data_IF_032606717247
#
_entry.id   IF_032606717247
#
_cell.length_a   1.000
_cell.length_b   1.000
_cell.length_c   1.000
_cell.angle_alpha   90.00
_cell.angle_beta   90.00
_cell.angle_gamma   90.00
#
_symmetry.space_group_name_H-M   'P 1'
#
loop_
_entity.id
_entity.type
_entity.pdbx_description
1 polymer ?
#
# COMPACT_ATOMS: atom_id res chain seq x y z
N UNK A 1 -3.62 -15.76 14.56
CA UNK A 1 -3.05 -14.47 14.73
C UNK A 1 -3.28 -14.32 13.17
N UNK A 2 -4.19 -12.83 13.42
CA UNK A 2 -4.42 -12.29 12.24
C UNK A 2 -4.22 -11.05 11.91
N UNK A 3 -3.27 -11.14 10.72
CA UNK A 3 -2.38 -9.86 10.60
C UNK A 3 -3.07 -8.67 9.70
N UNK A 4 -3.73 -7.23 9.56
CA UNK A 4 -4.06 -6.37 8.10
C UNK A 4 -3.58 -5.56 8.13
N UNK A 5 -3.37 -5.24 6.78
CA UNK A 5 -2.14 -4.23 6.46
C UNK A 5 -2.87 -3.20 5.60
N UNK A 6 -3.62 -2.15 5.80
CA UNK A 6 -4.22 -0.70 4.96
C UNK A 6 -3.10 0.42 4.81
N UNK A 7 -3.23 0.33 3.60
CA UNK A 7 -2.22 1.27 2.63
C UNK A 7 -3.40 2.12 2.29
N UNK A 8 -2.87 3.77 1.40
CA UNK A 8 -2.95 4.18 0.99
C UNK A 8 -1.82 5.79 0.43
N UNK A 9 -1.60 5.63 -0.28
CA UNK A 9 -1.04 6.77 -0.74
C UNK A 9 -1.34 8.23 -1.57
N UNK A 10 -0.91 9.33 -1.68
CA UNK A 10 -1.45 10.57 -1.81
C UNK A 10 -0.48 11.34 -2.66
N UNK A 11 -1.21 12.26 -3.36
CA UNK A 11 -0.05 13.20 -4.22
C UNK A 11 -0.64 14.39 -4.08
N UNK A 12 -0.05 15.32 -3.84
CA UNK A 12 -0.80 17.08 -4.20
C UNK A 12 -0.87 17.75 -5.09
N UNK A 13 -0.45 16.71 -6.60
CA UNK A 13 -0.49 17.32 -7.76
C UNK A 13 -0.62 15.91 -8.29
N UNK A 14 -0.65 15.39 -10.10
CA UNK A 14 -0.39 14.37 -10.14
C UNK A 14 0.25 14.75 -11.21
N UNK A 15 1.52 14.67 -11.33
CA UNK A 15 2.65 14.04 -10.26
C UNK A 15 2.54 15.20 -9.50
N UNK A 16 3.09 15.01 -8.32
CA UNK A 16 3.42 16.08 -7.21
C UNK A 16 3.65 15.88 -5.66
N UNK A 17 3.96 16.36 -4.94
CA UNK A 17 4.25 16.09 -3.41
C UNK A 17 3.71 14.77 -2.99
N UNK A 18 4.14 13.60 -2.76
CA UNK A 18 3.34 12.09 -2.63
C UNK A 18 3.59 11.58 -1.03
N UNK A 19 3.12 10.97 -0.80
CA UNK A 19 3.48 10.13 0.13
C UNK A 19 2.96 8.33 0.53
N UNK A 20 2.99 7.90 1.47
CA UNK A 20 2.43 6.67 2.16
C UNK A 20 2.14 6.49 3.36
N UNK A 21 0.88 5.93 3.31
CA UNK A 21 0.40 6.03 5.00
C UNK A 21 -0.08 4.27 4.67
N UNK A 22 0.36 3.84 5.88
CA UNK A 22 0.06 2.77 6.22
C UNK A 22 -0.29 2.33 7.58
N UNK A 23 -1.18 1.30 7.80
CA UNK A 23 -1.33 1.19 9.22
C UNK A 23 -1.74 -0.50 9.44
N UNK A 24 -0.73 -1.01 10.41
CA UNK A 24 -0.49 -2.61 10.54
C UNK A 24 -1.30 -2.88 11.95
N UNK A 25 -2.22 -3.76 11.61
CA UNK A 25 -3.20 -4.37 12.87
C UNK A 25 -2.63 -5.81 12.94
N UNK A 26 -3.16 -6.18 13.90
CA UNK A 26 -2.58 -7.40 14.61
C UNK A 26 -3.60 -7.89 16.01
N UNK A 27 -4.80 -8.72 14.99
CA UNK A 27 -5.93 -9.03 15.71
C UNK A 27 -6.95 -8.04 16.22
N UNK A 28 -7.06 -6.83 15.68
CA UNK A 28 -7.75 -5.58 15.59
C UNK A 28 -6.94 -4.48 15.85
N UNK A 29 -5.92 -4.53 16.65
CA UNK A 29 -5.03 -3.57 17.18
C UNK A 29 -4.03 -3.28 16.53
N UNK A 30 -3.71 -1.35 16.14
CA UNK A 30 -3.13 -1.63 15.37
C UNK A 30 -1.21 -1.23 16.26
N UNK A 31 -0.57 -2.09 15.41
CA UNK A 31 0.77 -2.11 15.90
C UNK A 31 2.08 -1.60 15.48
N UNK A 32 1.56 -1.11 14.37
CA UNK A 32 2.89 -0.06 13.64
C UNK A 32 1.44 0.81 12.58
N UNK A 33 2.65 2.30 12.37
CA UNK A 33 1.86 3.03 10.97
C UNK A 33 3.03 3.58 10.82
N UNK A 34 2.85 3.41 9.37
CA UNK A 34 3.80 4.30 8.19
C UNK A 34 3.41 5.62 7.81
N UNK A 35 4.00 6.64 7.90
CA UNK A 35 3.94 8.07 7.65
C UNK A 35 4.72 8.72 6.81
N UNK A 36 5.09 8.62 5.45
CA UNK A 36 6.13 9.00 4.96
C UNK A 36 5.94 9.99 3.64
N UNK A 37 6.76 10.96 3.60
CA UNK A 37 6.90 11.71 2.33
C UNK A 37 7.64 10.90 1.31
N UNK A 38 7.37 10.31 0.24
CA UNK A 38 8.02 9.94 -0.90
C UNK A 38 9.07 10.56 -1.98
N UNK A 39 8.31 11.92 -1.87
CA UNK A 39 9.09 12.91 -3.24
C UNK A 39 8.07 13.09 -4.22
N UNK A 40 8.07 13.49 -5.40
CA UNK A 40 7.30 13.60 -6.32
C UNK A 40 6.63 12.42 -7.00
N UNK A 41 5.66 11.93 -7.18
CA UNK A 41 5.02 11.19 -7.87
C UNK A 41 3.27 10.94 -8.10
N UNK A 42 3.04 10.05 -8.85
CA UNK A 42 1.40 10.23 -9.09
C UNK A 42 1.06 9.87 -8.15
N UNK A 43 -0.36 9.33 -8.13
CA UNK A 43 -1.49 9.16 -7.34
C UNK A 43 -0.86 7.40 -7.50
N UNK A 44 -1.24 7.10 -8.69
CA UNK A 44 -1.10 5.41 -8.90
C UNK A 44 0.66 5.29 -8.15
N UNK A 45 1.61 5.93 -8.84
CA UNK A 45 2.74 5.27 -8.06
C UNK A 45 3.07 5.13 -6.28
N UNK A 46 2.32 6.13 -6.00
CA UNK A 46 2.07 6.69 -4.55
C UNK A 46 1.80 5.59 -3.66
N UNK A 47 -0.12 5.06 -4.28
CA UNK A 47 -0.56 3.83 -4.11
C UNK A 47 0.23 2.91 -4.03
N UNK A 48 0.93 2.45 -4.85
CA UNK A 48 1.94 0.94 -5.24
C UNK A 48 2.85 1.40 -4.14
N UNK A 49 3.91 2.64 -3.88
CA UNK A 49 4.42 2.91 -2.87
C UNK A 49 4.20 2.19 -1.45
N UNK A 50 2.99 2.68 -1.24
CA UNK A 50 2.44 2.65 0.57
C UNK A 50 2.06 1.52 0.28
N UNK A 51 1.56 0.35 -0.66
CA UNK A 51 1.70 -1.28 -0.80
C UNK A 51 3.12 -1.68 -0.52
N UNK A 52 4.22 -1.06 -1.37
CA UNK A 52 5.69 -1.55 -1.23
C UNK A 52 6.00 -1.51 0.28
N UNK A 53 5.67 -0.77 0.73
CA UNK A 53 6.40 -0.01 2.17
C UNK A 53 5.36 -1.15 3.15
N UNK A 54 4.18 -1.10 3.22
CA UNK A 54 3.75 -2.02 4.53
C UNK A 54 4.41 -3.53 4.25
N UNK A 55 4.51 -4.22 2.68
CA UNK A 55 4.75 -5.62 2.57
C UNK A 55 6.03 -5.67 3.07
N UNK A 56 7.27 -4.63 2.48
CA UNK A 56 8.68 -4.63 3.14
C UNK A 56 8.28 -4.66 4.61
N UNK A 57 8.12 -3.65 5.59
CA UNK A 57 7.60 -4.11 7.21
C UNK A 57 7.24 -5.64 7.49
N UNK A 58 6.34 -5.74 6.61
CA UNK A 58 6.03 -7.85 7.14
C UNK A 58 6.71 -8.58 6.75
N UNK A 59 7.64 -8.53 5.82
CA UNK A 59 8.85 -9.23 5.57
C UNK A 59 9.92 -9.06 6.52
N UNK A 60 10.14 -7.92 6.76
CA UNK A 60 11.18 -8.03 7.81
C UNK A 60 11.02 -8.03 9.34
N UNK A 61 9.29 -8.34 9.42
CA UNK A 61 9.06 -8.62 11.10
C UNK A 61 8.39 -10.20 11.26
N UNK A 62 9.17 -11.10 10.00
CA UNK A 62 8.73 -11.90 9.79
C UNK A 62 7.31 -12.58 9.79
N UNK A 63 6.25 -12.07 9.33
CA UNK A 63 4.89 -12.02 9.43
C UNK A 63 4.44 -12.53 7.50
N UNK A 64 4.48 -13.82 7.88
CA UNK A 64 3.71 -15.11 6.49
C UNK A 64 2.23 -14.64 5.74
N UNK A 65 1.70 -14.24 7.02
CA UNK A 65 0.18 -14.61 6.48
C UNK A 65 -0.21 -12.71 6.83
N UNK A 66 -0.92 -12.31 5.63
CA UNK A 66 -1.33 -11.07 5.55
C UNK A 66 -2.44 -10.86 4.94
N UNK A 67 -3.64 -10.33 5.25
CA UNK A 67 -4.55 -9.63 4.77
C UNK A 67 -4.33 -7.90 4.39
N UNK A 68 -4.27 -7.70 2.81
CA UNK A 68 -3.80 -6.53 2.65
C UNK A 68 -5.17 -5.39 1.49
N UNK A 69 -5.55 -4.27 2.07
CA UNK A 69 -6.38 -3.36 1.86
C UNK A 69 -5.94 -2.49 1.58
N UNK A 70 -6.93 -2.14 0.15
CA UNK A 70 -5.93 -0.42 -0.81
C UNK A 70 -7.58 -0.34 -0.92
N UNK A 71 -7.76 1.23 -1.44
CA UNK A 71 -9.09 1.57 -2.32
C UNK A 71 -8.67 1.89 -3.28
N UNK A 72 -7.44 1.95 -4.19
CA UNK A 72 -7.03 1.99 -5.37
C UNK A 72 -7.58 0.88 -6.55
N UNK A 73 -8.70 0.94 -6.77
CA UNK A 73 -9.00 -0.64 -7.22
C UNK A 73 -7.97 -0.98 -8.48
N UNK A 74 -7.56 -0.01 -9.28
CA UNK A 74 -6.85 -0.35 -10.08
C UNK A 74 -4.75 -0.86 -9.68
N UNK A 75 -4.70 -0.46 -8.52
CA UNK A 75 -3.58 -1.22 -7.77
C UNK A 75 -4.06 -2.43 -7.47
N UNK A 76 -5.26 -2.88 -6.79
CA UNK A 76 -5.67 -3.96 -6.40
C UNK A 76 -6.16 -5.21 -7.89
N UNK A 77 -6.85 -4.55 -8.71
CA UNK A 77 -6.90 -5.35 -10.07
C UNK A 77 -5.69 -5.70 -11.01
N UNK A 78 -4.70 -4.73 -10.90
CA UNK A 78 -2.98 -4.80 -11.30
C UNK A 78 -2.62 -5.84 -10.65
N UNK A 79 -2.61 -5.99 -9.42
CA UNK A 79 -1.54 -7.17 -8.49
C UNK A 79 -2.44 -7.96 -8.67
N UNK A 80 -3.87 -8.49 -8.59
CA UNK A 80 -4.22 -9.65 -8.80
C UNK A 80 -4.66 -10.32 -10.27
N UNK A 81 -3.53 -9.20 -11.27
CA UNK A 81 -3.51 -10.28 -12.74
C UNK A 81 -5.36 -10.16 -13.48
N UNK A 82 -5.75 -9.20 -12.64
CA UNK A 82 -7.43 -8.58 -13.56
C UNK A 82 -6.95 -7.74 -14.26
N UNK A 83 -6.39 -6.91 -14.49
CA UNK A 83 -5.78 -5.89 -15.60
C UNK A 83 -4.32 -5.78 -15.41
N UNK A 84 -4.42 -5.36 -17.11
CA UNK A 84 -3.12 -5.57 -17.14
C UNK A 84 -2.16 -3.76 -16.69
N UNK A 85 -0.57 -3.79 -16.84
CA UNK A 85 -0.22 -2.82 -16.51
C UNK A 85 0.69 -2.50 -17.57
N UNK A 86 0.36 -1.01 -17.95
CA UNK A 86 0.53 -0.47 -19.65
C UNK A 86 1.85 0.26 -19.06
N UNK A 87 1.95 1.39 -18.37
CA UNK A 87 2.55 2.32 -17.79
C UNK A 87 4.20 1.32 -17.88
N UNK A 88 4.81 2.03 -17.92
CA UNK A 88 6.42 1.73 -17.67
C UNK A 88 6.51 1.61 -16.05
N UNK A 89 6.39 2.98 -16.04
CA UNK A 89 6.45 3.21 -14.61
C UNK A 89 5.93 2.57 -13.31
N UNK A 90 4.63 2.03 -13.72
CA UNK A 90 3.91 1.14 -13.07
C UNK A 90 4.27 -0.59 -13.37
N UNK A 91 4.51 -0.84 -14.07
CA UNK A 91 5.42 -2.44 -14.25
C UNK A 91 6.58 -2.25 -13.30
N UNK A 92 7.34 -1.13 -13.08
CA UNK A 92 8.30 -1.68 -12.15
C UNK A 92 8.02 -1.52 -10.69
N UNK A 93 7.04 -0.92 -10.40
CA UNK A 93 6.36 -1.05 -9.00
C UNK A 93 5.62 -2.59 -9.01
N UNK A 94 5.21 -2.93 -10.31
CA UNK A 94 4.24 -4.04 -9.78
C UNK A 94 5.25 -5.11 -9.74
N UNK A 95 6.05 -5.26 -10.47
CA UNK A 95 7.50 -5.84 -10.63
C UNK A 95 7.53 -6.40 -8.71
N UNK A 96 8.15 -5.15 -7.98
CA UNK A 96 8.30 -5.00 -6.74
C UNK A 96 7.66 -5.48 -6.03
N UNK A 97 6.29 -5.69 -6.04
CA UNK A 97 5.19 -5.98 -5.61
C UNK A 97 4.68 -7.60 -5.58
N UNK A 98 5.49 -7.76 -6.92
CA UNK A 98 5.26 -9.43 -7.12
C UNK A 98 6.09 -10.52 -6.41
N UNK A 99 7.70 -9.59 -6.47
CA UNK A 99 8.41 -9.79 -5.60
C UNK A 99 8.50 -10.50 -4.49
N UNK A 100 7.64 -9.66 -3.99
CA UNK A 100 7.64 -9.44 -2.25
C UNK A 100 6.75 -10.21 -2.01
N UNK A 101 5.43 -10.18 -2.60
CA UNK A 101 4.10 -11.24 -2.73
C UNK A 101 4.65 -12.77 -2.50
N UNK A 102 5.79 -13.11 -2.90
CA UNK A 102 6.53 -14.40 -3.13
C UNK A 102 7.03 -14.84 -1.67
N UNK A 103 6.99 -14.01 -0.93
CA UNK A 103 8.07 -13.93 0.06
C UNK A 103 6.60 -14.38 1.11
N UNK A 104 5.47 -14.13 1.20
CA UNK A 104 4.45 -14.97 1.92
C UNK A 104 3.95 -16.09 1.93
N UNK A 105 3.77 -16.65 2.99
CA UNK A 105 2.83 -18.69 2.85
C UNK A 105 1.61 -18.25 2.18
N UNK A 106 1.10 -17.26 2.86
CA UNK A 106 -0.82 -16.92 2.39
C UNK A 106 -0.85 -14.91 2.35
N UNK A 107 -1.23 -14.55 1.39
CA UNK A 107 -1.49 -12.99 0.67
C UNK A 107 -2.68 -12.97 0.40
N UNK A 108 -3.65 -11.95 0.56
CA UNK A 108 -4.81 -11.43 -0.43
C UNK A 108 -4.76 -10.04 -0.57
N UNK A 109 -4.87 -9.57 -1.40
CA UNK A 109 -4.85 -8.00 -1.94
C UNK A 109 -6.27 -8.04 -2.18
N UNK A 110 -7.06 -6.78 -1.36
CA UNK A 110 -8.78 -6.75 -1.46
C UNK A 110 -8.27 -5.01 -1.79
N UNK A 111 -9.66 -5.03 -2.45
CA UNK A 111 -10.28 -3.49 -2.42
C UNK A 111 -11.44 -2.95 -1.44
N UNK A 112 -11.15 -2.05 -0.64
CA UNK A 112 -11.66 -1.34 -0.21
C UNK A 112 -12.71 -0.29 -0.58
N UNK A 113 -13.78 0.36 0.13
CA UNK A 113 -13.79 1.73 -0.36
C UNK A 113 -13.23 2.75 0.60
N UNK A 114 -12.78 4.09 0.22
CA UNK A 114 -12.38 5.31 0.77
C UNK A 114 -12.46 5.03 2.04
N UNK A 115 -14.08 5.41 2.39
CA UNK A 115 -14.49 5.33 3.58
C UNK A 115 -14.12 4.18 4.58
N UNK A 116 -13.58 3.16 4.32
CA UNK A 116 -13.49 1.73 5.09
C UNK A 116 -11.68 1.91 4.85
N UNK A 117 -10.73 3.50 4.55
CA UNK A 117 -9.32 2.96 5.05
C UNK A 117 -9.40 4.41 4.95
N UNK A 118 -10.04 4.86 6.13
CA UNK A 118 -9.64 6.15 7.13
C UNK A 118 -8.01 6.11 7.14
N UNK A 119 -8.03 5.09 8.34
CA UNK A 119 -6.52 5.43 8.78
C UNK A 119 -5.42 5.62 8.20
N UNK A 120 -5.44 5.09 7.09
CA UNK A 120 -4.30 4.87 5.87
C UNK A 120 -4.25 6.09 5.67
N UNK A 121 -5.50 7.12 4.86
CA UNK A 121 -5.65 8.27 4.32
C UNK A 121 -5.45 9.12 4.99
N UNK A 122 -5.69 9.31 6.64
CA UNK A 122 -5.22 10.09 7.72
C UNK A 122 -3.24 9.83 7.75
N UNK A 123 -2.99 8.92 7.76
CA UNK A 123 -1.42 8.65 7.56
C UNK A 123 -0.36 9.04 6.45
N UNK A 124 -1.16 9.04 5.50
CA UNK A 124 -0.79 9.60 3.99
C UNK A 124 -0.80 10.93 4.50
N UNK A 125 -1.40 11.81 4.37
CA UNK A 125 -2.48 13.08 4.70
C UNK A 125 -1.11 13.91 5.72
N UNK A 126 -1.27 13.31 6.89
CA UNK A 126 0.15 13.95 7.96
C UNK A 126 1.38 13.75 7.53
N UNK A 127 1.60 13.18 6.45
CA UNK A 127 3.01 13.36 6.00
C UNK A 127 3.32 14.32 5.24
N UNK A 128 2.45 14.91 4.69
CA UNK A 128 2.59 16.16 3.73
C UNK A 128 2.00 17.19 3.97
N UNK A 129 1.08 17.54 5.31
CA UNK A 129 0.83 18.18 6.51
C UNK A 129 1.80 18.73 7.16
N UNK A 130 3.13 18.08 7.24
CA UNK A 130 4.30 18.61 8.33
C UNK A 130 5.25 19.57 8.00
#
# INVERSE_FOLDING_TARGET
MKYQLFCDGASRSNPGDASSGVSVLLDGEEIHTISKKIGIATNNEAEYQALIDGLNYCVDNSIKEIEVFLDSNLVVEQVNENFKVKAANLKVLNSKVKELIEEFKLIKINHVYREDNKRADQLANMALDK
#
